data_IF_357652872041
#
_entry.id   IF_357652872041
#
_cell.length_a   1.000
_cell.length_b   1.000
_cell.length_c   1.000
_cell.angle_alpha   90.00
_cell.angle_beta   90.00
_cell.angle_gamma   90.00
#
_symmetry.space_group_name_H-M   'P 1'
#
loop_
_entity.id
_entity.type
_entity.pdbx_description
1 polymer ?
#
# COMPACT_ATOMS: atom_id res chain seq x y z
N UNK A 1 -12.51 2.56 35.31
CA UNK A 1 -11.36 1.95 35.61
C UNK A 1 -10.11 2.03 33.66
N UNK A 2 -11.05 1.21 32.75
CA UNK A 2 -10.23 0.86 31.18
C UNK A 2 -10.02 2.28 30.86
N UNK A 3 -11.32 3.09 30.71
CA UNK A 3 -10.97 4.64 29.78
C UNK A 3 -9.97 5.15 30.20
N UNK A 4 -9.69 5.36 31.68
CA UNK A 4 -8.67 6.28 31.98
C UNK A 4 -7.46 5.47 31.78
N UNK A 5 -6.74 4.40 31.79
CA UNK A 5 -5.92 3.50 31.27
C UNK A 5 -5.13 3.35 29.65
N UNK A 6 -6.38 3.68 28.88
CA UNK A 6 -6.53 4.04 27.73
C UNK A 6 -6.10 5.13 27.27
N UNK A 7 -6.43 6.43 27.75
CA UNK A 7 -6.50 7.72 27.44
C UNK A 7 -4.80 7.70 28.22
N UNK A 8 -4.38 6.97 29.01
CA UNK A 8 -2.89 7.53 29.75
C UNK A 8 -2.01 6.42 28.21
N UNK A 9 -2.01 5.70 27.64
CA UNK A 9 -1.06 4.68 26.90
C UNK A 9 -1.06 5.42 25.75
N UNK A 10 -2.55 6.02 25.27
CA UNK A 10 -2.60 6.93 24.29
C UNK A 10 -1.68 8.31 23.94
N UNK A 11 -2.11 9.07 25.08
CA UNK A 11 -0.85 10.46 25.34
C UNK A 11 0.95 9.77 25.27
N UNK A 12 0.85 8.26 26.42
CA UNK A 12 2.38 7.97 26.06
C UNK A 12 2.49 8.29 24.89
N UNK A 13 1.85 7.33 24.01
CA UNK A 13 2.51 6.62 22.87
C UNK A 13 2.95 8.54 22.02
N UNK A 14 1.52 9.41 22.15
CA UNK A 14 2.07 10.67 21.86
C UNK A 14 3.10 11.22 22.09
N UNK A 15 3.18 11.70 22.79
CA UNK A 15 4.68 12.13 23.41
C UNK A 15 6.11 11.50 22.84
N UNK A 16 5.95 10.20 22.90
CA UNK A 16 7.16 9.62 22.37
C UNK A 16 7.33 9.69 21.29
N UNK A 17 6.53 9.65 20.19
CA UNK A 17 6.55 10.11 18.74
C UNK A 17 6.95 11.97 18.93
N UNK A 18 6.90 12.59 19.72
CA UNK A 18 7.43 13.99 19.64
C UNK A 18 8.45 14.33 20.20
N UNK A 19 9.14 13.53 21.41
CA UNK A 19 10.48 13.35 21.58
C UNK A 19 11.09 12.27 20.74
N UNK A 20 11.01 12.12 19.28
CA UNK A 20 11.15 11.44 17.71
C UNK A 20 11.88 10.01 18.56
N UNK A 21 11.49 9.43 19.71
CA UNK A 21 11.12 8.00 19.96
C UNK A 21 10.65 7.07 18.89
N UNK A 22 11.49 6.51 17.93
CA UNK A 22 10.90 5.49 16.97
C UNK A 22 11.71 4.19 17.77
N UNK A 23 11.30 3.35 18.78
CA UNK A 23 11.58 1.82 18.90
C UNK A 23 10.63 1.20 19.18
N UNK A 24 10.51 -0.18 19.84
CA UNK A 24 9.70 -1.44 19.81
C UNK A 24 8.97 -1.52 21.15
N UNK A 25 9.55 -0.20 21.85
CA UNK A 25 8.49 0.19 23.11
C UNK A 25 7.64 0.82 22.49
N UNK A 26 7.65 1.94 21.88
CA UNK A 26 7.03 2.69 21.49
C UNK A 26 5.73 2.32 21.00
N UNK A 27 5.72 1.15 19.58
CA UNK A 27 4.91 0.58 19.39
C UNK A 27 4.50 -0.76 20.45
N UNK A 28 4.95 -1.08 21.04
CA UNK A 28 4.33 -1.47 22.33
C UNK A 28 3.17 -1.12 23.22
N UNK A 29 3.48 0.26 23.15
CA UNK A 29 2.69 0.96 23.60
C UNK A 29 1.50 1.19 23.06
N UNK A 30 1.33 1.59 21.32
CA UNK A 30 0.33 1.61 20.51
C UNK A 30 -0.29 0.45 20.59
N UNK A 31 0.31 -0.80 19.99
CA UNK A 31 -0.71 -2.17 20.36
C UNK A 31 -1.30 -2.16 21.18
N UNK A 32 -1.10 -1.90 22.08
CA UNK A 32 -1.65 -2.25 24.20
C UNK A 32 -2.87 -1.22 23.95
N UNK A 33 -2.51 0.01 23.89
CA UNK A 33 -3.63 1.27 23.67
C UNK A 33 -5.02 0.80 22.87
N UNK A 34 -4.33 0.49 21.74
CA UNK A 34 -5.81 -0.26 19.91
C UNK A 34 -6.23 -1.30 20.94
N UNK A 35 -5.25 -2.00 21.14
CA UNK A 35 -6.23 -3.69 21.58
C UNK A 35 -7.01 -3.08 23.29
N UNK A 36 -7.09 -2.46 23.75
CA UNK A 36 -7.42 -2.55 25.19
C UNK A 36 -9.04 -1.07 25.18
N UNK A 37 -9.10 -0.32 23.63
CA UNK A 37 -10.16 0.42 23.13
C UNK A 37 -11.30 -0.68 22.99
N UNK A 38 -12.48 0.16 23.45
CA UNK A 38 -13.97 -0.19 23.13
C UNK A 38 -14.48 -0.39 22.00
N UNK A 39 -15.04 -0.78 21.17
CA UNK A 39 -15.32 -1.20 19.62
C UNK A 39 -16.31 0.06 19.16
N UNK A 40 -17.22 1.21 20.18
CA UNK A 40 -17.96 2.28 20.08
C UNK A 40 -17.06 3.68 19.60
N UNK A 41 -15.55 3.83 20.48
CA UNK A 41 -14.50 4.93 20.29
C UNK A 41 -13.41 4.62 19.86
N UNK A 42 -13.26 3.16 19.08
CA UNK A 42 -11.67 2.35 18.41
C UNK A 42 -12.07 3.38 17.02
N UNK A 43 -12.86 3.33 16.27
CA UNK A 43 -12.82 3.79 15.30
C UNK A 43 -12.33 5.54 14.98
N UNK A 44 -13.01 5.99 16.28
CA UNK A 44 -12.49 7.53 16.21
C UNK A 44 -11.36 7.76 16.48
N UNK A 45 -10.73 6.90 17.61
CA UNK A 45 -9.76 7.14 17.68
C UNK A 45 -8.81 6.41 16.76
N UNK A 46 -8.66 5.57 16.03
CA UNK A 46 -7.82 5.24 15.09
C UNK A 46 -7.72 6.18 13.98
N UNK A 47 -9.05 6.85 13.83
CA UNK A 47 -8.99 8.01 12.59
C UNK A 47 -8.25 9.12 13.31
N UNK A 48 -8.24 9.45 14.30
CA UNK A 48 -7.47 10.64 14.89
C UNK A 48 -5.89 10.60 14.81
N UNK A 49 -5.98 9.27 15.33
CA UNK A 49 -4.19 8.64 15.43
C UNK A 49 -3.79 8.67 14.22
N UNK A 50 -4.45 8.60 13.09
CA UNK A 50 -4.02 7.78 11.58
C UNK A 50 -3.59 9.25 11.05
N UNK A 51 -4.43 10.08 11.58
CA UNK A 51 -4.34 11.83 11.20
C UNK A 51 -3.27 12.41 11.71
N UNK A 52 -2.61 12.51 13.16
CA UNK A 52 -1.45 12.59 13.87
C UNK A 52 -0.65 11.73 13.09
N UNK A 53 -0.34 10.54 12.99
CA UNK A 53 0.84 10.11 12.96
C UNK A 53 1.00 10.60 10.98
N UNK A 54 0.36 10.80 10.14
CA UNK A 54 0.05 11.24 8.89
C UNK A 54 1.00 12.46 9.02
N UNK A 55 0.79 13.61 9.88
CA UNK A 55 1.18 14.66 10.36
C UNK A 55 2.45 14.76 10.42
N UNK A 56 2.55 14.26 11.58
CA UNK A 56 3.91 14.15 12.19
C UNK A 56 5.04 13.44 11.27
N UNK A 57 4.53 12.10 10.45
CA UNK A 57 5.47 11.55 9.48
C UNK A 57 6.02 12.06 8.78
N UNK A 58 5.34 12.96 7.64
CA UNK A 58 5.34 14.07 7.06
C UNK A 58 6.23 15.27 7.26
N UNK A 59 6.36 15.77 8.69
CA UNK A 59 7.48 17.07 9.10
C UNK A 59 8.49 15.93 9.18
N UNK A 60 8.74 14.69 10.28
CA UNK A 60 9.56 14.09 10.37
C UNK A 60 10.46 13.73 9.23
N UNK A 61 9.76 13.46 8.17
CA UNK A 61 10.77 13.00 6.58
C UNK A 61 11.69 14.11 6.27
N UNK A 62 10.65 15.76 6.53
CA UNK A 62 11.84 17.04 6.73
C UNK A 62 12.87 16.75 7.00
N UNK A 63 12.79 16.62 8.38
CA UNK A 63 14.27 16.89 9.48
C UNK A 63 14.81 15.82 9.14
N UNK A 64 14.63 14.52 8.89
CA UNK A 64 15.73 13.32 8.03
C UNK A 64 16.30 14.26 7.32
N UNK A 65 16.58 15.31 6.52
CA UNK A 65 17.65 15.64 5.56
C UNK A 65 18.97 15.93 6.33
N UNK A 66 20.44 15.46 5.17
CA UNK A 66 21.49 14.53 6.01
C UNK A 66 21.63 13.78 7.13
N UNK A 67 20.87 12.64 7.73
CA UNK A 67 20.58 11.46 8.46
C UNK A 67 21.03 10.72 7.42
N UNK A 68 21.73 9.42 8.42
CA UNK A 68 22.00 7.99 7.81
C UNK A 68 20.86 7.26 7.06
N UNK A 69 21.25 6.29 5.98
CA UNK A 69 20.19 5.96 4.99
C UNK A 69 19.64 4.58 6.34
N UNK A 70 20.40 4.41 7.75
CA UNK A 70 20.45 3.19 8.14
C UNK A 70 19.21 4.10 9.32
N UNK A 71 19.50 5.12 9.70
CA UNK A 71 18.34 5.80 10.08
C UNK A 71 17.27 6.54 9.92
N UNK A 72 17.43 7.10 8.54
CA UNK A 72 16.08 7.03 7.65
C UNK A 72 14.87 5.93 7.57
N UNK A 73 15.84 4.64 7.42
CA UNK A 73 15.15 3.41 7.08
C UNK A 73 14.37 2.68 8.26
N UNK A 74 14.92 3.23 9.34
CA UNK A 74 14.41 2.62 10.68
C UNK A 74 13.21 3.61 11.00
N UNK A 75 13.37 4.92 10.44
CA UNK A 75 11.87 5.85 10.49
C UNK A 75 10.73 5.04 10.05
N UNK A 76 11.27 4.97 8.67
CA UNK A 76 10.41 4.37 7.52
C UNK A 76 9.84 3.43 7.92
N UNK A 77 10.80 2.12 8.77
CA UNK A 77 9.92 0.89 9.10
C UNK A 77 9.17 1.21 10.33
N UNK A 78 9.29 1.98 11.20
CA UNK A 78 8.96 2.22 12.63
C UNK A 78 7.50 3.21 12.29
N UNK A 79 7.06 3.70 11.34
CA UNK A 79 5.76 4.60 10.66
C UNK A 79 5.08 3.26 9.70
N UNK A 80 5.84 2.33 9.03
CA UNK A 80 4.85 1.48 8.37
C UNK A 80 4.45 0.83 9.24
N UNK A 81 5.20 -0.01 10.62
CA UNK A 81 4.56 -1.01 11.58
C UNK A 81 3.16 -0.03 12.20
N UNK A 82 3.92 1.61 12.42
CA UNK A 82 2.78 1.99 13.47
C UNK A 82 1.40 2.13 12.52
N UNK A 83 1.36 2.31 11.25
CA UNK A 83 0.40 2.58 10.32
C UNK A 83 -0.54 1.47 10.15
N UNK A 84 0.41 0.17 10.38
CA UNK A 84 -0.13 -1.06 9.67
C UNK A 84 -1.43 -1.73 11.34
N UNK A 85 -0.37 -0.85 12.68
CA UNK A 85 -1.08 -1.48 13.58
C UNK A 85 -2.90 -0.14 14.13
N UNK A 86 -2.60 1.03 13.14
CA UNK A 86 -3.05 1.86 13.08
C UNK A 86 -5.00 1.23 11.93
N UNK A 87 -4.23 -0.04 11.63
CA UNK A 87 -4.34 0.06 10.05
C UNK A 87 -4.88 1.16 9.17
N UNK A 88 -4.23 2.18 8.75
CA UNK A 88 -3.60 3.17 7.57
C UNK A 88 -3.32 2.36 6.55
N UNK A 89 -4.10 1.55 6.04
CA UNK A 89 -3.09 0.84 4.61
C UNK A 89 -2.31 1.55 3.68
N UNK A 90 -2.88 3.23 3.50
CA UNK A 90 -2.34 3.76 2.54
C UNK A 90 -1.25 4.09 3.04
N UNK A 91 -1.50 4.82 3.83
CA UNK A 91 0.18 5.28 5.17
C UNK A 91 0.97 4.04 4.78
N UNK A 92 0.56 2.43 5.55
CA UNK A 92 1.55 2.16 5.95
C UNK A 92 2.03 1.58 4.40
N UNK A 93 1.57 1.82 3.08
CA UNK A 93 2.00 1.04 1.91
C UNK A 93 2.69 2.14 1.25
N UNK A 94 2.66 3.45 1.72
CA UNK A 94 3.38 4.37 1.42
C UNK A 94 5.05 4.07 1.74
N UNK A 95 5.00 4.33 3.39
CA UNK A 95 5.93 3.67 4.01
C UNK A 95 7.09 2.87 3.49
N UNK A 96 6.63 1.67 3.37
CA UNK A 96 7.25 0.62 2.81
C UNK A 96 7.55 1.03 1.43
N UNK A 97 7.29 1.35 0.63
CA UNK A 97 7.35 1.71 -1.10
C UNK A 97 8.40 2.57 -0.82
N UNK A 98 8.42 3.81 0.13
CA UNK A 98 9.90 4.78 0.02
C UNK A 98 10.90 4.11 0.71
N UNK A 99 10.57 3.10 1.76
CA UNK A 99 11.96 2.27 2.04
C UNK A 99 12.68 1.46 0.94
N UNK A 100 11.90 0.82 0.37
CA UNK A 100 11.99 0.05 -1.00
C UNK A 100 13.27 1.04 -1.88
N UNK A 101 12.29 2.39 -2.12
CA UNK A 101 12.80 3.33 -3.20
C UNK A 101 14.51 3.82 -2.83
N UNK A 102 14.54 4.45 -1.25
CA UNK A 102 15.26 4.66 -0.83
C UNK A 102 16.83 3.59 -0.69
N UNK A 103 16.39 2.26 -0.35
CA UNK A 103 17.18 1.20 -0.52
C UNK A 103 17.56 0.97 -2.27
N UNK A 104 17.06 0.69 -3.00
CA UNK A 104 17.05 1.01 -4.55
C UNK A 104 17.83 1.68 -4.89
N UNK A 105 17.75 3.08 -4.63
CA UNK A 105 18.55 3.81 -5.18
C UNK A 105 19.92 4.08 -4.40
N UNK A 106 20.07 3.62 -3.31
CA UNK A 106 21.25 3.71 -2.57
C UNK A 106 22.18 2.12 -2.71
N UNK A 107 21.59 1.31 -3.48
CA UNK A 107 21.92 -0.40 -3.78
C UNK A 107 23.49 -0.23 -4.42
N UNK A 108 23.57 0.93 -5.65
CA UNK A 108 24.75 0.67 -5.96
C UNK A 108 25.95 1.13 -5.60
N UNK A 109 25.77 2.23 -4.24
CA UNK A 109 27.00 2.44 -3.55
C UNK A 109 27.05 1.26 -1.70
N UNK A 110 26.27 0.76 -1.92
CA UNK A 110 25.88 -0.49 -0.79
C UNK A 110 25.26 -1.61 -1.48
N UNK A 111 26.09 -2.95 -1.23
CA UNK A 111 25.12 -4.42 -2.24
C UNK A 111 24.07 -4.77 -0.92
N UNK A 112 23.81 -4.15 0.47
CA UNK A 112 23.39 -4.57 1.37
C UNK A 112 22.03 -4.17 1.58
N UNK A 113 21.95 -2.93 0.58
CA UNK A 113 20.77 -2.18 0.34
C UNK A 113 19.84 -2.83 -0.50
N UNK A 114 20.77 -3.79 -1.51
CA UNK A 114 19.82 -3.98 -2.67
C UNK A 114 18.73 -4.64 -2.55
N UNK A 115 17.36 -4.05 -3.23
CA UNK A 115 15.92 -4.54 -2.90
C UNK A 115 15.86 -6.07 -3.95
N UNK A 116 15.76 -7.27 -3.35
CA UNK A 116 15.33 -8.04 -4.57
C UNK A 116 13.97 -8.33 -5.45
N UNK A 117 14.15 -8.72 -6.25
CA UNK A 117 12.48 -9.05 -7.28
C UNK A 117 11.61 -9.60 -6.40
N UNK A 118 11.77 -10.43 -5.26
CA UNK A 118 10.67 -11.45 -4.46
C UNK A 118 10.25 -9.99 -3.93
N UNK A 119 11.41 -9.18 -2.80
CA UNK A 119 10.40 -7.96 -2.26
C UNK A 119 9.39 -6.90 -2.88
N UNK A 120 10.16 -6.83 -4.24
CA UNK A 120 9.32 -5.37 -4.79
C UNK A 120 8.14 -6.53 -5.76
N UNK A 121 8.01 -8.20 -5.69
CA UNK A 121 6.76 -8.51 -6.18
C UNK A 121 6.05 -9.18 -5.06
N UNK A 122 6.44 -9.09 -3.85
CA UNK A 122 5.47 -8.90 -2.59
C UNK A 122 4.76 -7.73 -2.54
N UNK A 123 5.64 -6.62 -2.41
CA UNK A 123 4.63 -5.64 -2.29
C UNK A 123 4.00 -5.03 -3.33
N UNK A 124 3.99 -5.77 -4.76
CA UNK A 124 3.10 -5.49 -5.42
C UNK A 124 2.15 -5.72 -5.67
N UNK A 125 2.20 -7.10 -4.80
CA UNK A 125 0.56 -8.37 -4.90
C UNK A 125 -0.02 -7.62 -3.44
N UNK A 126 0.89 -6.77 -2.58
CA UNK A 126 -0.07 -6.40 -1.18
C UNK A 126 -0.49 -5.31 -2.00
N UNK A 127 -0.25 -4.60 -2.76
CA UNK A 127 -0.48 -3.34 -3.00
C UNK A 127 -1.84 -3.36 -4.19
N UNK A 128 -1.61 -4.78 -4.98
CA UNK A 128 -2.98 -4.99 -5.75
C UNK A 128 -3.70 -5.51 -4.96
N UNK A 129 -3.94 -6.06 -3.92
CA UNK A 129 -4.90 -6.77 -3.19
C UNK A 129 -5.57 -5.68 -2.29
N UNK A 130 -4.64 -4.50 -2.08
CA UNK A 130 -5.70 -3.37 -0.95
C UNK A 130 -5.98 -2.51 -2.26
N UNK A 131 -6.47 -2.38 -3.51
CA UNK A 131 -6.69 -1.75 -4.52
C UNK A 131 -5.56 -0.84 -4.93
N UNK A 132 -4.67 -0.51 -4.72
CA UNK A 132 -3.43 0.32 -5.05
C UNK A 132 -2.76 0.36 -6.60
N UNK A 133 -3.18 0.25 -7.80
CA UNK A 133 -3.03 -0.92 -8.87
C UNK A 133 -2.30 0.39 -9.34
N UNK A 134 -2.28 1.45 -9.60
CA UNK A 134 -0.73 1.85 -10.40
C UNK A 134 0.44 1.82 -9.44
N UNK A 135 0.26 1.71 -8.10
CA UNK A 135 1.77 1.47 -7.14
C UNK A 135 2.31 0.08 -7.49
N UNK A 136 1.00 -0.91 -7.42
CA UNK A 136 1.40 -2.07 -8.22
C UNK A 136 2.43 -2.03 -9.37
N UNK A 137 1.84 -1.65 -9.88
CA UNK A 137 2.16 -1.33 -11.62
C UNK A 137 3.70 -0.71 -11.61
N UNK A 138 4.21 0.00 -10.59
CA UNK A 138 5.62 0.41 -10.47
C UNK A 138 6.25 -0.56 -9.70
N UNK A 139 5.49 -1.30 -8.59
CA UNK A 139 6.39 -2.17 -7.95
C UNK A 139 6.74 -3.53 -8.81
N UNK A 140 5.88 -3.74 -10.08
CA UNK A 140 6.02 -4.52 -10.74
C UNK A 140 7.32 -4.51 -11.62
N UNK A 141 6.96 -2.87 -11.91
CA UNK A 141 8.18 -2.84 -13.24
C UNK A 141 9.89 -2.41 -12.49
N UNK A 142 9.88 -2.32 -10.92
CA UNK A 142 10.98 -2.35 -10.24
C UNK A 142 11.39 -3.89 -9.76
N UNK A 143 10.21 -4.89 -9.80
CA UNK A 143 11.13 -6.00 -9.98
C UNK A 143 10.96 -7.06 -11.23
N UNK A 144 11.18 -6.28 -12.25
CA UNK A 144 11.55 -7.01 -13.52
C UNK A 144 12.77 -6.10 -13.57
N UNK A 145 13.19 -5.21 -13.01
CA UNK A 145 14.40 -4.34 -13.02
C UNK A 145 15.43 -5.10 -12.58
N UNK A 146 14.81 -5.32 -11.17
CA UNK A 146 16.05 -6.58 -10.20
C UNK A 146 16.56 -7.65 -10.90
N UNK A 147 15.25 -7.94 -11.16
CA UNK A 147 15.71 -9.64 -12.06
C UNK A 147 16.66 -9.19 -13.25
N UNK A 148 16.44 -8.09 -14.36
CA UNK A 148 17.30 -7.89 -15.17
C UNK A 148 18.69 -8.06 -14.78
N UNK A 149 18.80 -7.11 -13.57
CA UNK A 149 20.22 -7.23 -13.02
C UNK A 149 20.76 -8.36 -12.55
N UNK A 150 19.89 -8.25 -11.69
CA UNK A 150 20.27 -10.40 -10.90
C UNK A 150 20.83 -11.42 -11.96
N UNK A 151 20.24 -11.60 -13.20
CA UNK A 151 20.14 -11.96 -14.58
C UNK A 151 21.68 -11.44 -15.30
N UNK A 152 22.26 -10.33 -15.02
CA UNK A 152 23.36 -10.33 -15.52
C UNK A 152 24.53 -10.73 -14.73
N UNK A 153 24.41 -11.54 -13.40
CA UNK A 153 25.45 -11.75 -12.63
C UNK A 153 25.45 -12.97 -12.35
N UNK A 154 24.22 -13.87 -12.80
CA UNK A 154 24.30 -15.14 -12.74
C UNK A 154 24.33 -15.96 -13.98
N UNK A 155 25.47 -16.85 -13.63
CA UNK A 155 26.23 -17.74 -15.06
C UNK A 155 25.10 -19.14 -15.14
N UNK A 156 24.79 -19.51 -14.42
CA UNK A 156 24.15 -20.81 -14.34
C UNK A 156 23.03 -21.07 -14.69
N UNK A 157 22.73 -22.20 -15.62
CA UNK A 157 21.64 -22.43 -16.60
C UNK A 157 20.22 -23.01 -15.95
N UNK A 158 20.43 -23.02 -14.64
CA UNK A 158 19.35 -23.62 -13.60
C UNK A 158 18.83 -22.05 -13.08
N UNK A 159 19.25 -21.39 -12.70
CA UNK A 159 19.03 -20.15 -11.97
C UNK A 159 18.47 -19.30 -12.92
N UNK A 160 18.81 -19.47 -13.72
CA UNK A 160 18.45 -18.56 -15.17
C UNK A 160 16.75 -18.80 -15.91
N UNK A 161 16.32 -20.06 -15.31
CA UNK A 161 15.17 -20.92 -15.46
C UNK A 161 14.17 -20.18 -14.73
N UNK A 162 14.88 -20.06 -13.45
CA UNK A 162 13.78 -19.79 -12.27
C UNK A 162 13.73 -18.12 -12.39
N UNK A 163 14.76 -17.42 -13.13
CA UNK A 163 14.71 -15.89 -13.18
C UNK A 163 13.26 -15.61 -14.22
N UNK A 164 13.29 -16.76 -15.11
CA UNK A 164 12.17 -16.39 -16.39
C UNK A 164 10.87 -16.70 -15.72
N UNK A 165 11.03 -17.63 -15.16
CA UNK A 165 9.11 -17.99 -14.73
C UNK A 165 9.15 -16.89 -13.39
N UNK A 166 10.32 -16.37 -13.00
CA UNK A 166 9.94 -15.07 -11.80
C UNK A 166 9.21 -13.62 -12.89
N UNK A 167 10.27 -13.70 -13.97
CA UNK A 167 9.76 -12.44 -14.53
C UNK A 167 8.57 -12.72 -15.31
N UNK A 168 8.13 -13.82 -15.45
CA UNK A 168 6.65 -14.20 -16.36
C UNK A 168 5.59 -13.54 -15.37
N UNK A 169 5.64 -14.26 -14.16
CA UNK A 169 4.70 -13.98 -13.30
C UNK A 169 4.46 -12.44 -13.09
N UNK A 170 5.40 -11.74 -12.52
CA UNK A 170 5.76 -10.52 -12.47
C UNK A 170 5.40 -9.71 -13.55
N UNK A 171 5.29 -10.02 -14.96
CA UNK A 171 4.95 -8.99 -15.86
C UNK A 171 3.37 -9.30 -15.97
N UNK A 172 2.84 -10.82 -15.65
CA UNK A 172 1.17 -11.28 -15.83
C UNK A 172 0.55 -9.86 -14.47
N UNK A 173 1.26 -9.72 -13.50
CA UNK A 173 0.87 -9.06 -12.38
C UNK A 173 1.04 -7.61 -12.46
N UNK A 174 1.79 -7.22 -13.52
CA UNK A 174 1.93 -5.77 -14.28
C UNK A 174 0.50 -5.42 -15.54
N UNK A 175 0.49 -6.46 -16.03
CA UNK A 175 -0.38 -6.28 -16.99
C UNK A 175 -1.70 -6.58 -16.85
N UNK A 176 -2.14 -6.76 -15.37
CA UNK A 176 -3.68 -7.08 -14.64
C UNK A 176 -3.43 -6.05 -13.89
N UNK A 177 -2.74 -5.33 -13.57
CA UNK A 177 -2.66 -3.93 -12.83
C UNK A 177 -2.71 -2.95 -13.74
N UNK A 178 -2.52 -2.63 -15.11
CA UNK A 178 -2.75 -1.92 -16.39
C UNK A 178 -4.24 -2.39 -16.27
N UNK A 179 -4.47 -3.21 -17.07
CA UNK A 179 -5.69 -3.72 -17.30
C UNK A 179 -7.31 -3.20 -15.92
N UNK A 180 -6.80 -3.56 -15.04
CA UNK A 180 -7.74 -2.92 -13.95
C UNK A 180 -7.46 -1.54 -13.90
N UNK A 181 -6.57 -1.04 -14.11
CA UNK A 181 -6.52 0.86 -13.96
C UNK A 181 -6.96 1.16 -15.06
N UNK A 182 -7.02 0.55 -16.27
CA UNK A 182 -7.63 1.08 -17.59
C UNK A 182 -9.52 0.90 -17.41
N UNK A 183 -9.75 -0.28 -16.89
CA UNK A 183 -11.28 -0.82 -16.39
C UNK A 183 -11.71 0.35 -15.12
N UNK A 184 -11.19 0.60 -14.32
CA UNK A 184 -11.66 1.67 -13.47
C UNK A 184 -11.46 2.94 -13.67
N UNK A 185 -11.01 3.60 -14.95
CA UNK A 185 -11.29 4.56 -15.16
C UNK A 185 -13.03 5.07 -15.40
N UNK A 186 -12.55 6.66 -14.94
CA UNK A 186 -13.68 7.38 -15.51
C UNK A 186 -14.51 7.40 -16.84
N UNK A 187 -13.59 6.94 -17.90
CA UNK A 187 -13.83 6.82 -19.49
C UNK A 187 -14.71 5.81 -19.64
N UNK A 188 -13.89 4.68 -19.21
CA UNK A 188 -14.46 3.40 -19.22
C UNK A 188 -15.50 3.42 -18.49
N UNK A 189 -15.54 3.12 -17.28
CA UNK A 189 -16.77 3.54 -16.67
C UNK A 189 -18.01 4.13 -16.93
N UNK A 190 -17.52 5.46 -17.12
CA UNK A 190 -18.44 6.21 -18.01
C UNK A 190 -19.09 5.47 -19.47
N UNK A 191 -18.30 5.01 -20.40
CA UNK A 191 -18.29 4.22 -21.38
C UNK A 191 -19.93 3.18 -21.41
N UNK A 192 -19.08 2.29 -20.30
CA UNK A 192 -20.17 0.80 -19.38
C UNK A 192 -21.58 1.62 -19.28
N UNK A 193 -21.82 3.27 -18.40
CA UNK A 193 -22.67 3.27 -17.97
C UNK A 193 -23.66 3.37 -19.20
N UNK A 194 -23.47 4.34 -20.10
CA UNK A 194 -23.95 4.89 -21.45
C UNK A 194 -24.41 3.65 -22.32
N UNK A 195 -23.76 2.82 -22.33
CA UNK A 195 -24.37 1.01 -23.19
C UNK A 195 -25.07 0.42 -22.55
N UNK A 196 -25.09 0.69 -21.54
CA UNK A 196 -26.18 0.04 -20.08
C UNK A 196 -26.88 0.77 -20.28
N UNK A 197 -27.38 2.20 -20.22
CA UNK A 197 -28.29 3.45 -20.76
C UNK A 197 -29.05 2.78 -21.78
N UNK A 198 -28.23 2.77 -22.57
CA UNK A 198 -29.09 2.27 -23.99
C UNK A 198 -29.69 1.02 -24.23
N UNK A 199 -29.10 0.49 -23.42
CA UNK A 199 -29.91 -1.09 -23.16
C UNK A 199 -31.00 -1.11 -22.98
N UNK A 200 -31.28 -0.55 -21.45
CA UNK A 200 -32.53 -0.15 -20.81
C UNK A 200 -33.13 0.92 -21.10
N UNK A 201 -33.00 1.93 -22.04
CA UNK A 201 -33.83 2.30 -22.99
C UNK A 201 -34.36 1.54 -23.97
N UNK A 202 -33.91 0.55 -24.77
CA UNK A 202 -34.14 -0.40 -26.05
C UNK A 202 -34.79 -1.41 -25.62
N UNK A 203 -35.07 -1.36 -24.55
CA UNK A 203 -35.86 -2.54 -23.89
C UNK A 203 -36.82 -2.09 -23.07
N UNK A 204 -36.82 -1.03 -23.45
CA UNK A 204 -38.23 -0.31 -22.32
C UNK A 204 -39.21 0.00 -23.93
N UNK A 205 -38.88 0.47 -24.70
CA UNK A 205 -39.51 0.50 -25.95
C UNK A 205 -39.86 -0.75 -26.56
N UNK A 206 -39.46 -1.95 -26.35
CA UNK A 206 -39.87 -3.34 -27.23
C UNK A 206 -40.73 -3.70 -25.98
N UNK A 207 -41.20 -2.91 -25.08
CA UNK A 207 -42.73 -3.77 -24.14
C UNK A 207 -44.24 -3.73 -25.35
N UNK A 208 -44.57 -4.46 -25.81
CA UNK A 208 -45.55 -4.93 -26.34
C UNK A 208 -46.85 -4.00 -25.81
N UNK A 209 -47.76 -2.98 -26.20
CA UNK A 209 -48.73 -2.29 -25.78
C UNK A 209 -49.78 -3.43 -25.66
N UNK A 210 -50.26 -3.97 -24.93
CA UNK A 210 -51.55 -4.96 -24.67
C UNK A 210 -52.16 -4.35 -24.99
N UNK A 211 -53.17 -4.45 -26.24
CA UNK A 211 -54.38 -3.87 -26.99
C UNK A 211 -55.39 -4.04 -25.64
N UNK A 212 -56.39 -3.50 -25.20
CA UNK A 212 -57.28 -3.92 -24.40
C UNK A 212 -58.55 -4.43 -25.37
N UNK A 213 -58.39 -6.05 -25.59
CA UNK A 213 -59.27 -6.34 -25.90
C UNK A 213 -61.12 -5.96 -26.06
N UNK A 214 -61.56 -5.44 -27.00
CA UNK A 214 -63.27 -4.72 -27.19
C UNK A 214 -64.00 -6.30 -27.10
N UNK A 215 -64.55 -6.40 -26.07
CA UNK A 215 -66.08 -7.32 -26.06
C UNK A 215 -67.02 -6.20 -26.36
#
# INVERSE_FOLDING_TARGET
MSDSMIADQTYLFLNRIQERRFDEESLRILELSLVAMNVKSFSEVRSRLADFMRSESAAIFGELTGESIVAKLSVLEFFARAFALIGDIESCLAMRYEALNLRDLKSPSCLWLRVSHSEWTEFAVQSMENGFLSIAGKASENALLSLKRDSLIETKQEEYSTILDAAEKVRRLRDSAALLTSSYSVQAQGAEYLRSKELRVLSRQTRPIKNPDCT
#
